data_IF_076769560616
#
_entry.id   IF_076769560616
#
_cell.length_a   1.000
_cell.length_b   1.000
_cell.length_c   1.000
_cell.angle_alpha   90.00
_cell.angle_beta   90.00
_cell.angle_gamma   90.00
#
_symmetry.space_group_name_H-M   'P 1'
#
loop_
_entity.id
_entity.type
_entity.pdbx_description
1 polymer ?
#
# COMPACT_ATOMS: atom_id res chain seq x y z
N UNK A 1 -49.71 -44.38 -34.21
CA UNK A 1 -49.02 -44.86 -32.59
C UNK A 1 -47.79 -44.26 -31.95
N UNK A 2 -47.73 -43.52 -31.24
CA UNK A 2 -47.32 -42.45 -30.77
C UNK A 2 -45.61 -42.81 -29.82
N UNK A 3 -44.46 -41.67 -30.26
CA UNK A 3 -43.37 -42.40 -29.51
C UNK A 3 -42.86 -40.52 -28.55
N UNK A 4 -42.72 -40.50 -27.62
CA UNK A 4 -41.68 -40.30 -27.15
C UNK A 4 -41.46 -38.73 -26.80
N UNK A 5 -41.58 -38.44 -25.48
CA UNK A 5 -41.17 -37.23 -24.63
C UNK A 5 -39.81 -36.56 -25.06
N UNK A 6 -39.64 -35.30 -25.03
CA UNK A 6 -38.57 -34.32 -24.50
C UNK A 6 -38.66 -33.00 -23.84
N UNK A 7 -38.30 -32.97 -22.92
CA UNK A 7 -38.75 -31.52 -21.75
C UNK A 7 -37.68 -30.72 -22.38
N UNK A 8 -37.80 -29.72 -21.43
CA UNK A 8 -38.13 -28.23 -21.92
C UNK A 8 -36.06 -27.33 -21.88
N UNK A 9 -36.38 -26.92 -23.16
CA UNK A 9 -34.64 -26.37 -22.82
C UNK A 9 -34.97 -24.86 -23.10
N UNK A 10 -35.14 -24.52 -22.13
CA UNK A 10 -35.18 -22.78 -21.76
C UNK A 10 -33.69 -22.62 -21.61
N UNK A 11 -33.27 -22.01 -22.77
CA UNK A 11 -32.09 -21.40 -22.58
C UNK A 11 -31.67 -20.57 -23.42
N UNK A 12 -32.43 -19.29 -21.95
CA UNK A 12 -31.48 -17.91 -22.69
C UNK A 12 -31.22 -17.56 -21.15
N UNK A 13 -29.65 -17.63 -20.53
CA UNK A 13 -29.17 -17.36 -19.56
C UNK A 13 -28.26 -15.88 -20.55
N UNK A 14 -29.45 -14.84 -20.76
CA UNK A 14 -28.82 -13.65 -21.08
C UNK A 14 -28.58 -13.20 -19.59
N UNK A 15 -27.44 -13.34 -19.13
CA UNK A 15 -26.51 -13.31 -18.11
C UNK A 15 -25.82 -12.11 -19.06
N UNK A 16 -25.88 -11.21 -18.85
CA UNK A 16 -25.63 -9.81 -18.87
C UNK A 16 -24.43 -9.65 -17.51
N UNK A 17 -23.31 -10.47 -18.26
CA UNK A 17 -22.28 -10.45 -17.24
C UNK A 17 -21.63 -9.23 -17.36
N UNK A 18 -22.39 -8.50 -16.07
CA UNK A 18 -21.69 -7.04 -15.89
C UNK A 18 -20.02 -7.68 -15.77
N UNK A 19 -19.84 -6.78 -16.64
CA UNK A 19 -18.46 -6.45 -17.01
C UNK A 19 -17.79 -5.61 -15.72
N UNK A 20 -18.06 -6.54 -14.12
CA UNK A 20 -17.42 -6.12 -13.06
C UNK A 20 -15.73 -7.04 -13.57
N UNK A 21 -15.04 -5.87 -14.29
CA UNK A 21 -13.57 -6.11 -13.66
C UNK A 21 -13.16 -5.81 -12.75
N UNK A 22 -14.06 -5.82 -11.47
CA UNK A 22 -13.06 -6.27 -9.85
C UNK A 22 -12.05 -7.44 -10.36
N UNK A 23 -11.17 -6.56 -11.44
CA UNK A 23 -9.70 -7.54 -11.83
C UNK A 23 -8.63 -6.79 -12.25
N UNK A 24 -8.62 -5.52 -12.10
CA UNK A 24 -7.24 -4.88 -12.15
C UNK A 24 -6.91 -4.83 -10.32
N UNK A 25 -7.37 -5.77 -9.66
CA UNK A 25 -5.86 -6.04 -8.34
C UNK A 25 -4.65 -5.75 -9.79
N UNK A 26 -4.31 -4.68 -10.01
CA UNK A 26 -3.05 -4.68 -10.32
C UNK A 26 -2.33 -5.36 -8.88
N UNK A 27 -1.48 -6.03 -9.68
CA UNK A 27 -0.16 -7.20 -8.90
C UNK A 27 0.72 -6.09 -8.72
N UNK A 28 0.49 -4.91 -8.26
CA UNK A 28 1.21 -3.24 -8.03
C UNK A 28 2.62 -4.32 -7.45
N UNK A 29 3.63 -4.51 -7.77
CA UNK A 29 4.98 -5.17 -6.95
C UNK A 29 5.37 -4.83 -6.17
N UNK A 30 5.04 -5.51 -5.16
CA UNK A 30 5.09 -4.88 -3.38
C UNK A 30 6.50 -4.33 -3.23
N UNK A 31 7.34 -4.25 -4.29
CA UNK A 31 8.51 -3.27 -4.02
C UNK A 31 7.89 -1.69 -4.23
N UNK A 32 7.23 -1.68 -5.31
CA UNK A 32 5.93 -0.20 -5.82
C UNK A 32 5.68 -0.16 -4.23
N UNK A 33 4.85 -0.66 -4.04
CA UNK A 33 4.03 -0.14 -2.35
C UNK A 33 4.50 -0.06 -1.59
N UNK A 34 5.90 -0.80 -1.21
CA UNK A 34 7.03 -0.05 0.07
C UNK A 34 8.00 1.34 -0.80
N UNK A 35 8.16 1.67 -1.57
CA UNK A 35 8.66 2.90 -2.51
C UNK A 35 7.86 3.66 -1.89
N UNK A 36 6.00 3.68 -2.77
CA UNK A 36 4.89 4.51 -2.30
C UNK A 36 4.90 4.91 -0.56
N UNK A 37 4.91 4.11 -0.05
CA UNK A 37 4.79 3.96 1.38
C UNK A 37 6.13 4.83 1.98
N UNK A 38 7.38 4.71 1.35
CA UNK A 38 8.45 5.32 1.74
C UNK A 38 8.58 6.88 1.36
N UNK A 39 7.92 7.13 0.40
CA UNK A 39 7.65 8.54 -0.20
C UNK A 39 6.56 9.19 1.18
N UNK A 40 5.67 8.45 1.65
CA UNK A 40 4.42 9.08 2.31
C UNK A 40 5.49 9.37 3.42
N UNK A 41 6.24 8.47 4.12
CA UNK A 41 7.19 8.76 5.73
C UNK A 41 8.54 10.28 5.48
N UNK A 42 9.05 10.05 4.46
CA UNK A 42 9.77 10.68 4.50
C UNK A 42 9.52 12.79 3.95
N UNK A 43 9.62 13.59 4.90
CA UNK A 43 9.96 15.27 4.47
C UNK A 43 10.09 15.40 2.84
N UNK A 44 9.24 16.19 2.15
CA UNK A 44 9.68 16.68 0.82
C UNK A 44 10.50 15.56 -0.25
N UNK A 45 9.56 14.64 -0.09
CA UNK A 45 9.29 13.70 -0.89
C UNK A 45 9.09 13.98 -3.05
N UNK A 46 8.22 14.99 -2.95
CA UNK A 46 7.46 14.87 -4.28
C UNK A 46 8.12 14.98 -5.10
N UNK A 47 9.54 15.21 -5.56
CA UNK A 47 10.14 15.08 -6.99
C UNK A 47 11.27 14.74 -7.13
N UNK A 48 12.22 13.90 -6.25
CA UNK A 48 12.70 12.67 -6.44
C UNK A 48 12.76 11.43 -6.79
N UNK A 49 14.06 11.19 -7.57
CA UNK A 49 13.97 9.88 -8.05
C UNK A 49 14.61 8.60 -7.00
N UNK A 50 14.67 7.55 -7.41
CA UNK A 50 14.94 6.53 -5.98
C UNK A 50 16.40 6.98 -5.22
N UNK A 51 17.12 7.16 -5.82
CA UNK A 51 18.46 7.12 -5.08
C UNK A 51 18.31 8.16 -4.81
N UNK A 52 17.39 9.34 -4.57
CA UNK A 52 17.27 10.78 -3.67
C UNK A 52 16.19 10.65 -2.82
N UNK A 53 15.43 9.35 -3.08
CA UNK A 53 14.54 9.45 -2.14
C UNK A 53 15.01 8.24 -0.68
N UNK A 54 16.26 6.99 -1.35
CA UNK A 54 17.26 6.38 -0.23
C UNK A 54 17.78 7.35 0.61
N UNK A 55 18.91 8.23 -0.01
CA UNK A 55 19.92 9.45 0.36
C UNK A 55 19.14 9.95 1.32
N UNK A 56 17.49 10.93 1.41
CA UNK A 56 16.79 11.93 2.16
C UNK A 56 16.49 10.45 3.43
N UNK A 57 15.99 9.44 3.45
CA UNK A 57 15.77 8.66 4.19
C UNK A 57 16.97 8.41 4.75
N UNK A 58 17.89 8.06 4.56
CA UNK A 58 19.13 7.86 5.48
C UNK A 58 19.28 8.95 6.14
N UNK A 59 19.42 10.78 5.80
CA UNK A 59 19.25 11.71 6.46
C UNK A 59 18.35 11.78 7.41
N UNK A 60 17.11 11.24 6.96
CA UNK A 60 15.72 11.52 7.99
C UNK A 60 15.99 10.74 9.15
N UNK A 61 16.30 9.52 8.66
CA UNK A 61 16.77 8.64 10.38
C UNK A 61 17.30 8.93 11.25
N UNK A 62 18.77 9.55 10.50
CA UNK A 62 19.91 10.36 11.52
C UNK A 62 19.35 11.35 12.67
N UNK A 63 18.51 11.97 11.40
CA UNK A 63 18.20 13.22 12.24
C UNK A 63 16.94 12.96 13.36
N UNK A 64 15.95 11.77 13.05
CA UNK A 64 15.13 10.95 13.93
C UNK A 64 15.76 10.70 14.85
N UNK A 65 17.05 9.72 14.95
CA UNK A 65 17.72 9.30 16.37
C UNK A 65 18.38 10.06 16.98
N UNK A 66 19.07 11.53 16.22
CA UNK A 66 19.68 12.54 16.88
C UNK A 66 17.98 13.05 17.92
N UNK A 67 16.99 13.51 17.16
CA UNK A 67 15.95 14.40 17.73
C UNK A 67 15.19 13.25 19.16
N UNK A 68 15.36 11.77 19.05
CA UNK A 68 14.84 11.21 20.26
C UNK A 68 15.51 11.38 21.48
N UNK A 69 17.60 11.06 21.06
CA UNK A 69 18.25 10.96 21.80
C UNK A 69 18.45 12.24 22.74
N UNK A 70 17.96 13.55 21.65
CA UNK A 70 17.87 14.85 22.91
C UNK A 70 16.57 14.67 23.63
N UNK A 71 15.37 14.47 23.12
CA UNK A 71 13.84 14.12 23.99
C UNK A 71 14.57 13.38 25.56
N UNK A 72 15.16 12.46 25.08
CA UNK A 72 15.25 11.52 26.15
C UNK A 72 16.36 12.20 27.11
N UNK A 73 17.47 12.75 26.74
CA UNK A 73 17.88 13.65 27.46
C UNK A 73 17.06 14.63 28.46
N UNK A 74 16.50 15.43 27.73
CA UNK A 74 15.87 16.40 27.84
C UNK A 74 14.55 15.87 29.17
N UNK A 75 13.79 14.48 29.06
CA UNK A 75 13.02 13.82 29.98
C UNK A 75 13.83 13.66 30.75
N UNK A 76 15.46 12.88 31.13
CA UNK A 76 16.18 12.60 32.15
C UNK A 76 16.56 13.78 33.08
N UNK A 77 16.32 14.59 32.63
CA UNK A 77 16.59 16.09 33.14
C UNK A 77 15.41 17.06 33.89
N UNK A 78 14.75 17.18 33.00
CA UNK A 78 13.36 17.41 33.56
C UNK A 78 12.89 16.48 34.79
N UNK A 79 12.52 15.14 34.63
CA UNK A 79 11.85 14.42 35.68
C UNK A 79 13.05 14.38 37.18
N UNK A 80 14.29 14.94 37.01
CA UNK A 80 15.07 14.82 37.88
C UNK A 80 15.63 13.21 38.41
N UNK A 81 16.54 12.83 38.43
CA UNK A 81 17.41 11.36 38.43
C UNK A 81 16.95 11.40 39.73
N UNK A 82 15.76 10.78 40.75
CA UNK A 82 15.17 10.68 41.81
C UNK A 82 16.14 9.19 42.23
#
# INVERSE_FOLDING_TARGET
MAKKQRSPRTRSVVMKRRAVREGSRSLANPIVKKVETLKTLIPNHDSKGLDGLFRDTAEYIVSLQMRVRVMQIMVKVLTGSS
#
